data_IF_237804987648
#
_entry.id   IF_237804987648
#
_cell.length_a   1.000
_cell.length_b   1.000
_cell.length_c   1.000
_cell.angle_alpha   90.00
_cell.angle_beta   90.00
_cell.angle_gamma   90.00
#
_symmetry.space_group_name_H-M   'P 1'
#
loop_
_entity.id
_entity.type
_entity.pdbx_description
1 polymer ?
#
# COMPACT_ATOMS: atom_id res chain seq x y z
N UNK A 1 -3.36 3.40 -2.37
CA UNK A 1 -3.08 2.96 -3.61
C UNK A 1 -3.05 0.99 -3.58
N UNK A 2 -4.10 0.71 -4.22
CA UNK A 2 -4.41 -0.44 -4.38
C UNK A 2 -2.82 -1.32 -4.85
N UNK A 3 -2.47 -2.44 -4.11
CA UNK A 3 -1.00 -3.16 -4.60
C UNK A 3 -1.36 -4.43 -5.05
N UNK A 4 -2.08 -4.95 -4.70
CA UNK A 4 -2.61 -6.46 -4.83
C UNK A 4 -3.83 -7.35 -4.09
N UNK A 5 -3.99 -8.05 -4.59
CA UNK A 5 -5.47 -8.69 -3.99
C UNK A 5 -5.11 -9.37 -2.64
N UNK A 6 -5.76 -9.43 -1.36
CA UNK A 6 -5.97 -10.35 -0.82
C UNK A 6 -6.60 -11.73 -0.75
N UNK A 7 -5.93 -12.64 -0.95
CA UNK A 7 -6.22 -14.20 -1.33
C UNK A 7 -6.28 -15.21 0.29
N UNK A 8 -7.26 -15.42 1.03
CA UNK A 8 -7.17 -15.75 2.01
C UNK A 8 -6.58 -16.66 2.33
N UNK A 9 -6.70 -17.87 1.54
CA UNK A 9 -5.65 -19.25 1.37
C UNK A 9 -4.61 -18.98 1.31
N UNK A 10 -3.64 -18.25 0.36
CA UNK A 10 -2.64 -17.51 0.22
C UNK A 10 -2.18 -17.24 1.67
N UNK A 11 -2.59 -15.97 1.74
CA UNK A 11 -1.98 -15.49 2.89
C UNK A 11 -1.87 -15.89 4.28
N UNK A 12 -2.91 -16.74 4.58
CA UNK A 12 -2.47 -17.60 5.56
C UNK A 12 -1.34 -18.59 6.14
N UNK A 13 -1.10 -19.00 4.84
CA UNK A 13 -0.37 -19.89 4.73
C UNK A 13 1.19 -19.70 4.11
N UNK A 14 1.09 -18.19 3.97
CA UNK A 14 2.46 -17.44 3.51
C UNK A 14 3.04 -16.37 4.45
N UNK A 15 3.78 -16.85 4.95
CA UNK A 15 4.78 -15.86 5.86
C UNK A 15 5.07 -14.63 5.12
N UNK A 16 5.77 -13.33 5.31
CA UNK A 16 5.71 -12.45 4.98
C UNK A 16 6.70 -12.19 3.88
N UNK A 17 7.88 -12.68 3.58
CA UNK A 17 9.12 -12.61 3.34
C UNK A 17 8.65 -13.32 2.18
N UNK A 18 7.83 -14.60 1.94
CA UNK A 18 7.58 -15.14 0.85
C UNK A 18 6.25 -14.78 -0.25
N UNK A 19 5.56 -13.68 1.04
CA UNK A 19 3.96 -13.13 0.11
C UNK A 19 4.07 -12.38 -1.02
N UNK A 20 2.87 -12.53 -1.78
CA UNK A 20 2.24 -12.01 -2.73
C UNK A 20 2.89 -10.37 -2.73
N UNK A 21 2.57 -9.49 -1.31
CA UNK A 21 2.63 -8.25 -1.09
C UNK A 21 3.57 -7.88 -1.13
N UNK A 22 4.98 -8.59 -0.60
CA UNK A 22 6.18 -8.08 -0.26
C UNK A 22 6.87 -8.30 -1.84
N UNK A 23 6.67 -9.29 -2.52
CA UNK A 23 6.79 -9.31 -4.16
C UNK A 23 6.54 -8.20 -4.72
N UNK A 24 5.65 -7.57 -4.81
CA UNK A 24 5.18 -6.17 -5.71
C UNK A 24 5.67 -5.11 -4.64
N UNK A 25 6.10 -5.10 -3.45
CA UNK A 25 6.57 -3.81 -2.50
C UNK A 25 7.87 -4.08 -2.71
N UNK A 26 9.04 -4.96 -3.32
CA UNK A 26 10.04 -5.09 -3.52
C UNK A 26 10.92 -4.02 -4.27
N UNK A 27 10.41 -3.91 -5.51
CA UNK A 27 10.44 -2.83 -6.79
C UNK A 27 9.44 -2.67 -7.28
N UNK A 28 8.87 -0.98 -7.71
CA UNK A 28 7.81 -0.61 -7.92
C UNK A 28 8.42 0.85 -8.77
N UNK A 29 7.79 1.08 -9.15
CA UNK A 29 8.04 2.34 -10.03
C UNK A 29 6.79 3.12 -9.70
N UNK A 30 6.31 4.58 -8.72
CA UNK A 30 5.60 4.63 -8.58
C UNK A 30 6.01 6.31 -9.53
N UNK A 31 4.41 6.44 -10.59
CA UNK A 31 4.31 7.56 -11.13
C UNK A 31 3.06 8.46 -10.43
N UNK A 32 3.58 9.59 -10.11
CA UNK A 32 2.40 10.69 -8.87
C UNK A 32 2.14 11.56 -10.40
N UNK A 33 0.39 11.90 -10.47
CA UNK A 33 -0.13 12.48 -11.32
C UNK A 33 -0.99 13.41 -10.63
N UNK A 34 -0.72 15.25 -11.03
CA UNK A 34 -1.89 15.68 -10.57
C UNK A 34 -3.11 15.38 -10.88
N UNK A 35 -4.33 15.65 -9.85
CA UNK A 35 -5.53 15.15 -10.11
C UNK A 35 -6.02 16.21 -10.70
N UNK A 36 -6.55 17.10 -12.00
CA UNK A 36 -7.16 17.79 -12.85
C UNK A 36 -8.86 17.98 -12.46
N UNK A 37 -9.29 16.84 -11.82
CA UNK A 37 -11.05 17.01 -12.35
C UNK A 37 -11.38 15.42 -12.06
N UNK A 38 -12.87 15.27 -11.83
CA UNK A 38 -13.54 14.11 -12.46
C UNK A 38 -13.94 13.68 -13.90
N UNK A 39 -13.62 14.79 -14.99
CA UNK A 39 -13.71 14.32 -16.21
C UNK A 39 -12.41 13.81 -16.76
N UNK A 40 -10.92 13.87 -16.33
CA UNK A 40 -10.10 12.95 -16.43
C UNK A 40 -9.25 13.15 -17.71
N UNK A 41 -9.87 14.40 -18.48
CA UNK A 41 -9.41 14.46 -19.83
C UNK A 41 -7.94 15.02 -20.06
N UNK A 42 -7.47 15.37 -18.41
CA UNK A 42 -5.94 15.50 -18.62
C UNK A 42 -5.19 14.73 -17.78
N UNK A 43 -3.74 13.94 -17.37
CA UNK A 43 -3.31 13.99 -16.59
C UNK A 43 -1.78 14.66 -16.53
N UNK A 44 -1.52 15.17 -15.53
CA UNK A 44 0.30 16.28 -15.48
C UNK A 44 0.86 14.85 -14.29
N UNK A 45 2.21 14.26 -15.57
CA UNK A 45 3.11 13.51 -14.65
C UNK A 45 4.12 14.72 -13.43
N UNK A 46 3.23 14.38 -12.00
CA UNK A 46 4.45 15.51 -11.18
C UNK A 46 5.76 14.60 -11.27
N UNK A 47 5.67 13.68 -10.42
CA UNK A 47 7.17 12.87 -10.25
C UNK A 47 7.41 11.20 -10.71
N UNK A 48 8.22 10.87 -11.28
CA UNK A 48 8.67 9.21 -10.76
C UNK A 48 9.60 8.83 -9.70
N UNK A 49 9.18 8.02 -8.99
CA UNK A 49 9.95 7.74 -7.90
C UNK A 49 10.07 6.03 -8.29
N UNK A 50 11.28 5.21 -7.55
CA UNK A 50 11.75 4.44 -7.73
C UNK A 50 11.15 3.66 -5.99
N UNK A 51 10.58 3.01 -5.44
CA UNK A 51 10.47 2.21 -4.78
C UNK A 51 10.63 1.22 -3.98
N UNK A 52 11.60 1.27 -3.38
CA UNK A 52 12.26 0.19 -2.48
C UNK A 52 12.19 -0.14 -1.18
N UNK A 53 12.11 -1.10 -0.87
CA UNK A 53 11.36 -1.77 0.71
C UNK A 53 12.60 -1.88 1.58
N UNK A 54 14.11 -0.90 1.19
CA UNK A 54 15.06 -1.27 1.69
C UNK A 54 15.14 -0.30 3.14
N UNK A 55 14.39 0.13 4.04
CA UNK A 55 14.04 1.13 5.00
C UNK A 55 14.18 -0.05 6.09
N UNK A 56 15.02 -0.61 6.88
CA UNK A 56 14.48 -1.74 7.76
C UNK A 56 13.34 -1.53 8.62
N UNK A 57 13.31 -0.13 9.42
CA UNK A 57 11.52 0.27 9.64
C UNK A 57 10.47 0.15 8.95
N UNK A 58 10.80 0.59 7.98
CA UNK A 58 9.45 0.59 6.99
C UNK A 58 9.16 -0.53 6.68
N UNK A 59 10.14 -1.59 6.82
CA UNK A 59 9.65 -3.06 5.95
C UNK A 59 9.23 -3.65 7.72
N UNK A 60 9.79 -3.40 8.34
CA UNK A 60 9.20 -4.13 9.58
C UNK A 60 8.03 -3.56 10.00
N UNK A 61 7.62 -3.04 9.70
CA UNK A 61 6.56 -1.94 9.73
C UNK A 61 5.29 -2.72 9.14
N UNK A 62 5.72 -2.71 7.66
CA UNK A 62 4.81 -3.49 6.65
C UNK A 62 4.61 -5.19 6.87
N UNK A 63 5.79 -5.63 7.51
CA UNK A 63 5.68 -6.94 7.97
C UNK A 63 4.73 -7.01 8.69
N UNK A 64 4.93 -6.00 9.99
CA UNK A 64 3.42 -6.30 11.03
C UNK A 64 2.23 -5.99 10.45
N UNK A 65 2.15 -5.21 9.60
CA UNK A 65 1.02 -4.78 9.04
C UNK A 65 0.22 -6.14 8.16
N UNK A 66 0.87 -6.73 7.56
CA UNK A 66 0.51 -7.93 6.92
C UNK A 66 0.20 -8.89 7.94
N UNK A 67 1.22 -9.37 8.99
CA UNK A 67 1.06 -10.08 9.75
C UNK A 67 -0.33 -10.07 10.41
N UNK A 68 -0.48 -8.39 10.96
CA UNK A 68 -1.66 -8.39 11.63
C UNK A 68 -3.09 -8.78 10.52
N UNK A 69 -3.10 -8.56 9.27
CA UNK A 69 -4.10 -9.22 8.35
C UNK A 69 -3.84 -11.08 8.60
N UNK A 70 -2.73 -11.74 8.19
CA UNK A 70 -2.50 -13.00 7.88
C UNK A 70 -3.66 -13.44 9.46
N UNK A 71 -3.13 -12.78 10.50
CA UNK A 71 -3.36 -13.15 11.93
C UNK A 71 -4.82 -13.42 12.67
N UNK A 72 -5.34 -12.11 11.28
CA UNK A 72 -6.66 -12.20 11.39
C UNK A 72 -7.71 -13.12 10.72
N UNK A 73 -7.21 -13.10 9.45
CA UNK A 73 -7.82 -14.64 8.74
C UNK A 73 -7.93 -15.76 9.29
N UNK A 74 -6.52 -15.81 10.36
CA UNK A 74 -6.26 -17.26 10.77
C UNK A 74 -7.78 -17.60 12.01
N UNK A 75 -7.69 -16.28 13.04
CA UNK A 75 -8.33 -16.67 14.18
C UNK A 75 -10.11 -16.24 13.96
N UNK A 76 -10.06 -14.94 13.41
CA UNK A 76 -11.16 -14.66 13.05
C UNK A 76 -12.07 -14.26 11.94
N UNK A 77 -11.86 -15.16 10.87
CA UNK A 77 -11.91 -15.03 9.39
C UNK A 77 -11.55 -14.04 8.51
N UNK A 78 -12.20 -14.19 7.37
CA UNK A 78 -11.69 -13.38 6.18
C UNK A 78 -12.47 -12.29 6.13
N UNK A 79 -13.73 -11.92 6.89
CA UNK A 79 -14.95 -10.89 6.92
C UNK A 79 -14.45 -10.05 7.99
N UNK A 80 -13.56 -10.68 9.36
CA UNK A 80 -13.11 -9.39 10.33
C UNK A 80 -11.97 -8.29 9.34
N UNK A 81 -11.27 -8.44 8.52
CA UNK A 81 -10.72 -7.80 7.74
C UNK A 81 -10.93 -6.19 7.91
N UNK A 82 -10.70 -4.77 8.04
CA UNK A 82 -10.72 -3.13 7.80
C UNK A 82 -9.80 -2.85 7.44
N UNK A 83 -10.82 -1.90 6.97
CA UNK A 83 -9.49 -0.84 6.48
C UNK A 83 -9.18 0.16 7.55
N UNK A 84 -9.61 -0.17 9.07
CA UNK A 84 -8.63 0.46 10.43
C UNK A 84 -7.42 -0.47 10.64
N UNK A 85 -7.15 -1.36 9.63
CA UNK A 85 -5.99 -2.43 10.03
C UNK A 85 -4.84 -1.89 9.29
N UNK A 86 -3.64 -1.76 10.27
CA UNK A 86 -2.38 -1.60 9.67
C UNK A 86 -2.01 0.10 9.64
N UNK A 87 -0.62 0.05 9.62
CA UNK A 87 0.13 1.35 9.94
C UNK A 87 0.36 2.17 8.59
N UNK A 88 0.82 1.36 7.96
CA UNK A 88 1.22 1.90 6.36
C UNK A 88 0.62 0.78 4.78
N UNK A 89 -0.04 0.09 5.19
CA UNK A 89 -1.05 -1.23 4.68
C UNK A 89 -2.28 -1.41 5.38
N UNK A 90 -3.40 -1.63 4.91
CA UNK A 90 -4.81 -1.85 4.95
C UNK A 90 -5.05 -3.09 4.26
N UNK A 91 -6.00 -3.65 4.62
CA UNK A 91 -6.97 -4.53 3.96
C UNK A 91 -8.39 -3.53 3.53
N UNK A 92 -8.35 -3.22 2.48
CA UNK A 92 -9.85 -2.60 1.79
C UNK A 92 -10.79 -3.27 0.77
N UNK A 93 -12.18 -3.06 0.73
CA UNK A 93 -12.86 -3.56 -0.07
C UNK A 93 -12.50 -3.29 -1.23
N UNK A 94 -12.57 -4.02 -2.54
CA UNK A 94 -12.23 -3.75 -4.06
C UNK A 94 -13.78 -3.92 -4.55
N UNK A 95 -14.06 -3.03 -5.10
CA UNK A 95 -15.39 -2.79 -5.99
C UNK A 95 -16.37 -1.72 -5.69
N UNK A 96 -17.51 -1.32 -6.53
CA UNK A 96 -17.99 -0.71 -6.72
C UNK A 96 -19.32 -0.17 -5.26
N UNK A 97 -19.27 -1.10 -4.38
CA UNK A 97 -20.32 -1.40 -3.46
C UNK A 97 -21.29 -2.39 -3.90
N UNK A 98 -21.96 -2.92 -3.23
CA UNK A 98 -23.26 -4.17 -3.81
C UNK A 98 -22.94 -5.60 -3.67
N UNK A 99 -22.36 -5.87 -2.72
CA UNK A 99 -22.22 -7.61 -1.89
C UNK A 99 -20.90 -8.00 -2.18
N UNK A 100 -19.60 -6.93 -2.94
CA UNK A 100 -18.45 -7.40 -3.30
C UNK A 100 -17.77 -7.69 -1.93
N UNK A 101 -17.75 -8.87 -1.67
CA UNK A 101 -16.68 -9.48 -0.46
C UNK A 101 -15.07 -8.97 -0.92
N UNK A 102 -14.58 -8.81 -2.14
CA UNK A 102 -13.13 -9.01 -1.82
C UNK A 102 -12.47 -8.05 -1.42
N UNK A 103 -11.34 -8.72 -1.43
CA UNK A 103 -10.39 -7.38 -0.48
C UNK A 103 -9.08 -7.30 -1.20
N UNK A 104 -8.24 -6.06 -1.22
CA UNK A 104 -6.91 -5.63 -1.26
C UNK A 104 -5.85 -5.18 -0.64
N UNK A 105 -4.92 -5.35 -0.11
CA UNK A 105 -3.99 -5.00 0.34
C UNK A 105 -3.88 -3.59 -0.01
N UNK A 106 -4.25 -2.59 0.43
CA UNK A 106 -3.56 -1.03 0.11
C UNK A 106 -3.00 0.00 0.89
N UNK A 107 -1.67 0.17 0.20
CA UNK A 107 -0.74 1.31 0.43
C UNK A 107 -1.33 2.96 0.72
N UNK A 108 -1.58 3.18 2.07
CA UNK A 108 -1.70 4.52 3.15
C UNK A 108 -1.15 5.62 2.73
N UNK A 109 -1.94 6.55 2.35
CA UNK A 109 -0.97 8.13 2.01
C UNK A 109 0.00 8.30 2.79
N UNK A 110 0.17 7.98 4.39
CA UNK A 110 1.31 8.42 5.21
C UNK A 110 2.05 7.66 4.55
N UNK A 111 1.71 6.00 4.44
CA UNK A 111 3.14 5.27 3.32
C UNK A 111 3.63 5.66 2.42
N UNK A 112 3.28 6.00 0.92
CA UNK A 112 3.29 7.09 -0.19
C UNK A 112 3.90 8.07 0.03
N UNK A 113 3.42 9.32 1.53
CA UNK A 113 4.28 10.71 1.44
C UNK A 113 5.27 10.03 1.28
N UNK A 114 6.22 9.01 2.11
CA UNK A 114 7.34 9.18 2.40
C UNK A 114 8.48 8.60 0.99
N UNK A 115 7.91 8.21 0.39
CA UNK A 115 8.48 7.70 -0.92
C UNK A 115 8.11 9.24 -1.93
N UNK A 116 6.90 9.61 -2.26
CA UNK A 116 6.61 10.65 -3.31
C UNK A 116 7.16 11.83 -2.93
N UNK A 117 6.93 12.72 -1.17
CA UNK A 117 7.28 13.81 -0.75
C UNK A 117 8.56 13.92 -0.01
N UNK A 118 9.23 12.72 0.06
CA UNK A 118 10.95 12.76 0.59
C UNK A 118 11.58 14.17 0.05
N UNK A 119 11.58 14.30 -1.36
CA UNK A 119 12.54 15.11 -1.90
C UNK A 119 12.15 16.65 -2.16
N UNK A 120 10.77 17.03 -1.60
CA UNK A 120 10.81 18.19 -1.43
C UNK A 120 11.43 19.33 0.36
N UNK A 121 11.50 18.32 0.67
CA UNK A 121 12.30 18.73 2.50
C UNK A 121 13.62 19.27 1.32
N UNK A 122 14.37 18.34 0.97
CA UNK A 122 15.71 18.68 0.55
C UNK A 122 15.95 20.16 -0.55
N UNK A 123 14.70 20.72 -0.83
CA UNK A 123 14.73 21.89 -1.86
C UNK A 123 14.72 22.82 -0.72
N UNK A 124 14.49 22.94 0.12
CA UNK A 124 14.68 24.26 1.42
C UNK A 124 16.25 24.72 1.50
N UNK A 125 17.25 23.69 1.10
CA UNK A 125 18.49 24.24 1.54
C UNK A 125 19.04 24.91 0.58
N UNK A 126 18.48 25.31 -0.34
CA UNK A 126 18.74 25.77 -1.64
C UNK A 126 18.57 27.58 -1.98
N UNK A 127 17.71 28.24 -0.75
CA UNK A 127 17.52 29.23 -0.36
C UNK A 127 18.59 29.92 0.49
N UNK A 128 19.64 30.27 0.22
CA UNK A 128 20.20 31.08 0.80
C UNK A 128 21.47 32.32 0.03
#
# INVERSE_FOLDING_TARGET
>A
MAVTMIDAYNVERTEFENSHLLAKLKKAVIAARIWTGQEDQSSILHSVTTFDLDVPQIYDQVKADYDLVRNAIRNQGFESLTGKMGVYIQPRTKGPGHGSVSRAFYARTEFLKKFIFSKLGSLRAWRK
#
